data_IF_421934559220
#
_entry.id   IF_421934559220
#
_cell.length_a   1.000
_cell.length_b   1.000
_cell.length_c   1.000
_cell.angle_alpha   90.00
_cell.angle_beta   90.00
_cell.angle_gamma   90.00
#
_symmetry.space_group_name_H-M   'P 1'
#
loop_
_entity.id
_entity.type
_entity.pdbx_description
1 polymer ?
#
# COMPACT_ATOMS: atom_id res chain seq x y z
N UNK A 1 -0.49 2.73 -1.81
CA UNK A 1 0.03 3.91 -2.14
C UNK A 1 -0.85 5.20 -1.86
N UNK A 2 -0.58 6.04 -1.63
CA UNK A 2 -1.62 6.89 -1.79
C UNK A 2 -0.56 8.07 -3.08
N UNK A 3 -1.92 7.66 -4.06
CA UNK A 3 -1.70 8.20 -5.26
C UNK A 3 -1.62 9.46 -5.54
N UNK A 4 -1.41 10.60 -4.77
CA UNK A 4 -1.08 11.69 -5.32
C UNK A 4 0.44 12.27 -5.02
N UNK A 5 0.84 11.82 -4.04
CA UNK A 5 1.99 11.79 -3.98
C UNK A 5 3.08 10.70 -4.62
N UNK A 6 2.63 9.91 -4.85
CA UNK A 6 3.18 8.33 -6.14
C UNK A 6 3.26 9.88 -7.56
N UNK A 7 2.13 10.47 -7.37
CA UNK A 7 2.50 10.98 -8.90
C UNK A 7 2.74 12.09 -9.17
N UNK A 8 3.53 12.72 -8.32
CA UNK A 8 4.29 13.80 -7.76
C UNK A 8 6.01 13.43 -8.16
N UNK A 9 5.90 11.96 -7.86
CA UNK A 9 7.72 11.46 -7.85
C UNK A 9 7.44 10.46 -9.01
N UNK A 10 6.72 10.74 -9.70
CA UNK A 10 7.13 9.75 -11.19
C UNK A 10 7.34 10.27 -12.69
N UNK A 11 8.59 10.16 -13.32
CA UNK A 11 8.04 10.50 -14.46
C UNK A 11 7.35 9.93 -15.56
N UNK A 12 6.52 10.43 -16.32
CA UNK A 12 5.12 9.74 -17.71
C UNK A 12 4.24 9.34 -17.24
N UNK A 13 3.70 9.04 -18.26
CA UNK A 13 1.87 9.14 -18.00
C UNK A 13 1.95 7.64 -17.49
N UNK A 14 0.67 7.79 -16.19
CA UNK A 14 0.04 6.51 -15.33
C UNK A 14 -1.51 6.88 -15.35
N UNK A 15 -1.76 5.90 -16.17
CA UNK A 15 -3.52 5.82 -15.91
C UNK A 15 -4.02 6.47 -14.47
N UNK A 16 -3.57 6.06 -13.12
CA UNK A 16 -3.87 6.71 -11.79
C UNK A 16 -3.31 8.09 -11.46
N UNK A 17 -2.65 8.64 -12.50
CA UNK A 17 -2.38 10.49 -12.35
C UNK A 17 -2.97 11.08 -13.18
N UNK A 18 -4.17 10.87 -14.57
CA UNK A 18 -4.82 11.25 -15.26
C UNK A 18 -5.51 12.05 -14.41
N UNK A 19 -5.80 13.31 -15.13
CA UNK A 19 -7.05 14.32 -13.99
C UNK A 19 -8.27 13.70 -14.13
N UNK A 20 -8.91 13.79 -12.92
CA UNK A 20 -10.04 13.81 -12.68
C UNK A 20 -10.40 12.17 -11.94
N UNK A 21 -9.03 11.57 -12.33
CA UNK A 21 -9.08 9.82 -11.44
C UNK A 21 -9.43 10.12 -10.22
N UNK A 22 -9.51 11.25 -9.40
CA UNK A 22 -9.63 11.32 -7.86
C UNK A 22 -9.08 10.41 -7.07
N UNK A 23 -7.98 9.98 -7.07
CA UNK A 23 -7.49 8.52 -6.50
C UNK A 23 -7.11 9.07 -4.71
N UNK A 24 -6.96 8.67 -4.06
CA UNK A 24 -6.66 8.66 -2.38
C UNK A 24 -5.53 7.41 -2.50
N UNK A 25 -5.77 6.48 -1.12
CA UNK A 25 -4.85 5.08 -0.88
C UNK A 25 -5.55 4.41 -2.07
N UNK A 26 -4.70 3.82 -2.60
CA UNK A 26 -4.61 2.42 -3.59
C UNK A 26 -4.30 1.27 -2.80
N UNK A 27 -4.48 0.10 -3.42
CA UNK A 27 -3.44 -1.04 -3.04
C UNK A 27 -1.79 -1.20 -3.79
N UNK A 28 -1.05 -0.69 -3.49
CA UNK A 28 0.27 -0.89 -4.08
C UNK A 28 0.56 -2.58 -4.05
N UNK A 29 0.17 -3.32 -3.38
CA UNK A 29 0.89 -5.14 -3.37
C UNK A 29 0.90 -4.79 -1.70
N UNK A 30 0.20 -6.35 -1.32
CA UNK A 30 0.59 -7.80 -0.45
C UNK A 30 1.97 -7.96 -0.54
N UNK A 31 2.68 -7.95 0.41
CA UNK A 31 4.31 -8.94 0.15
C UNK A 31 4.62 -9.93 1.42
N UNK A 32 5.12 -11.05 1.01
CA UNK A 32 5.42 -12.20 1.75
C UNK A 32 6.47 -11.77 2.64
N UNK A 33 6.77 -11.22 3.75
CA UNK A 33 7.94 -11.19 4.26
C UNK A 33 8.46 -11.95 5.34
N UNK A 34 10.07 -11.54 5.53
CA UNK A 34 10.78 -12.25 6.67
C UNK A 34 10.69 -11.27 7.84
N UNK A 35 11.29 -11.44 8.84
CA UNK A 35 11.42 -11.01 9.49
C UNK A 35 12.14 -9.41 9.41
N UNK A 36 13.18 -9.84 8.58
CA UNK A 36 14.28 -9.24 7.76
C UNK A 36 14.12 -9.28 6.52
N UNK A 37 14.40 -8.44 5.52
CA UNK A 37 13.74 -8.36 4.14
C UNK A 37 12.81 -8.52 3.59
N UNK A 38 12.19 -8.76 2.63
CA UNK A 38 11.07 -8.73 1.33
C UNK A 38 11.55 -10.30 0.36
N UNK A 39 10.95 -11.08 0.37
CA UNK A 39 11.75 -11.95 -0.94
C UNK A 39 10.86 -11.20 -2.19
N UNK A 40 11.89 -11.51 -3.17
CA UNK A 40 10.92 -11.11 -4.24
C UNK A 40 11.89 -11.78 -5.72
N UNK A 41 11.05 -11.81 -6.67
CA UNK A 41 11.38 -12.71 -7.85
C UNK A 41 11.53 -14.32 -7.69
N UNK A 42 10.40 -14.37 -7.13
CA UNK A 42 10.45 -16.31 -6.32
C UNK A 42 10.26 -16.98 -7.55
N UNK A 43 10.90 -18.15 -7.77
CA UNK A 43 10.58 -19.12 -8.98
C UNK A 43 9.29 -19.37 -8.86
N UNK A 44 8.40 -19.78 -10.30
CA UNK A 44 6.71 -19.91 -10.08
C UNK A 44 6.39 -19.55 -11.66
N UNK A 45 4.78 -19.58 -11.47
CA UNK A 45 4.09 -19.23 -12.87
C UNK A 45 3.98 -17.62 -12.59
N UNK A 46 4.32 -16.97 -13.57
CA UNK A 46 4.69 -15.30 -13.33
C UNK A 46 3.89 -14.63 -13.73
N UNK A 47 3.12 -15.35 -14.58
CA UNK A 47 1.75 -14.88 -15.48
C UNK A 47 0.21 -15.27 -14.46
N UNK A 48 -0.43 -14.30 -13.84
CA UNK A 48 -1.50 -14.54 -13.56
C UNK A 48 -2.70 -14.65 -14.77
N UNK A 49 -3.75 -16.01 -14.06
CA UNK A 49 -5.14 -15.71 -15.60
C UNK A 49 -5.44 -14.95 -15.72
N UNK A 50 -6.42 -14.48 -16.44
CA UNK A 50 -7.83 -13.85 -17.07
C UNK A 50 -8.66 -13.78 -15.47
N UNK A 51 -8.89 -15.03 -15.12
CA UNK A 51 -9.73 -15.20 -13.90
C UNK A 51 -9.02 -14.66 -12.49
N UNK A 52 -8.09 -14.74 -12.38
CA UNK A 52 -6.82 -14.60 -11.02
C UNK A 52 -6.99 -12.51 -10.84
N UNK A 53 -6.87 -11.89 -12.69
CA UNK A 53 -6.82 -10.58 -12.73
C UNK A 53 -8.50 -9.77 -12.28
N UNK A 54 -9.03 -10.99 -12.67
CA UNK A 54 -10.48 -9.89 -12.54
C UNK A 54 -11.19 -10.41 -11.10
N UNK A 55 -10.18 -10.64 -9.94
CA UNK A 55 -10.40 -10.65 -8.39
C UNK A 55 -9.10 -9.30 -7.95
N UNK A 56 -8.31 -9.02 -8.79
CA UNK A 56 -7.12 -7.98 -8.82
C UNK A 56 -8.29 -6.57 -8.91
N UNK A 57 -9.35 -6.69 -9.70
CA UNK A 57 -9.82 -5.49 -10.11
C UNK A 57 -10.46 -4.43 -9.26
N UNK A 58 -10.42 -3.18 -9.09
CA UNK A 58 -10.99 -2.23 -7.87
C UNK A 58 -10.13 -2.38 -6.63
N UNK A 59 -8.84 -3.04 -6.63
CA UNK A 59 -8.21 -2.84 -5.65
C UNK A 59 -6.96 -2.56 -6.05
N UNK A 60 -5.96 -2.86 -6.84
CA UNK A 60 -5.00 -1.90 -7.51
C UNK A 60 -5.62 -0.73 -8.81
N UNK A 61 -4.53 0.49 -8.84
CA UNK A 61 -5.06 1.02 -9.72
C UNK A 61 -4.60 0.87 -11.34
N UNK A 62 -4.11 0.23 -11.46
CA UNK A 62 -4.22 -0.47 -12.83
C UNK A 62 -3.82 -2.09 -12.69
N UNK A 63 -4.03 -2.39 -13.98
CA UNK A 63 -3.91 -3.97 -13.74
C UNK A 63 -2.37 -4.38 -14.06
N UNK A 64 -1.78 -3.81 -14.75
CA UNK A 64 -0.23 -3.88 -15.07
C UNK A 64 0.72 -3.89 -13.53
N UNK A 65 -0.28 -3.10 -12.97
CA UNK A 65 0.50 -2.71 -11.41
C UNK A 65 0.24 -4.41 -10.75
N UNK A 66 -0.77 -4.73 -11.00
CA UNK A 66 -1.71 -6.72 -10.14
C UNK A 66 -0.53 -6.82 -11.02
N UNK A 67 -0.54 -7.34 -12.40
CA UNK A 67 0.94 -8.39 -13.02
C UNK A 67 2.10 -8.11 -12.10
N UNK A 68 2.28 -7.05 -12.09
CA UNK A 68 3.84 -6.62 -11.60
C UNK A 68 3.46 -7.24 -10.12
N UNK A 69 3.26 -6.78 -9.32
CA UNK A 69 3.30 -7.60 -8.04
C UNK A 69 2.94 -8.57 -7.97
N UNK A 70 1.89 -9.44 -8.60
CA UNK A 70 2.09 -11.00 -8.87
C UNK A 70 3.57 -11.56 -8.81
N UNK A 71 3.75 -11.25 -10.49
CA UNK A 71 5.07 -11.46 -10.42
C UNK A 71 6.70 -11.11 -9.43
N UNK A 72 6.67 -10.49 -8.85
CA UNK A 72 7.30 -9.78 -8.29
C UNK A 72 7.39 -10.13 -6.65
N UNK A 73 6.29 -9.86 -6.16
CA UNK A 73 5.80 -10.61 -4.78
C UNK A 73 5.17 -11.90 -4.53
N UNK A 74 3.77 -11.84 -5.22
CA UNK A 74 3.00 -12.64 -5.25
C UNK A 74 3.67 -14.06 -5.88
N UNK A 75 4.42 -14.55 -6.49
CA UNK A 75 4.82 -15.72 -6.41
C UNK A 75 5.71 -16.35 -5.04
N UNK A 76 6.13 -15.12 -4.76
CA UNK A 76 6.87 -15.89 -3.10
C UNK A 76 6.20 -16.41 -2.18
N UNK A 77 4.71 -16.13 -2.05
CA UNK A 77 3.47 -16.21 -1.41
C UNK A 77 3.44 -18.02 -1.28
N UNK A 78 3.74 -18.89 -2.35
CA UNK A 78 3.40 -20.26 -2.98
C UNK A 78 1.99 -20.03 -2.45
N UNK A 79 0.87 -19.27 -3.00
CA UNK A 79 -0.10 -19.34 -3.03
C UNK A 79 -0.40 -19.40 -5.15
N UNK A 80 -1.87 -19.69 -5.36
CA UNK A 80 -2.36 -19.73 -6.66
C UNK A 80 -2.35 -18.08 -6.82
N UNK A 81 -2.72 -17.66 -7.94
CA UNK A 81 -2.78 -16.04 -7.90
C UNK A 81 -3.86 -16.05 -8.15
N UNK A 82 -5.41 -16.49 -7.56
CA UNK A 82 -6.30 -16.29 -7.65
C UNK A 82 -6.47 -16.39 -5.80
N UNK A 83 -6.03 -16.91 -5.23
CA UNK A 83 -5.70 -16.89 -3.93
C UNK A 83 -4.56 -16.10 -3.19
N UNK A 84 -3.63 -15.34 -3.52
CA UNK A 84 -2.93 -14.30 -3.50
C UNK A 84 -3.94 -13.28 -3.83
N UNK A 85 -4.65 -12.82 -4.94
CA UNK A 85 -5.36 -11.75 -4.88
C UNK A 85 -6.74 -11.67 -4.10
N UNK A 86 -7.06 -12.69 -3.33
CA UNK A 86 -8.69 -12.52 -2.27
C UNK A 86 -7.61 -12.63 -0.88
N UNK A 87 -6.13 -12.81 -0.98
CA UNK A 87 -5.55 -12.16 0.27
C UNK A 87 -5.28 -10.77 0.29
N UNK A 88 -4.84 -10.11 -1.06
CA UNK A 88 -4.99 -8.69 -1.51
C UNK A 88 -6.33 -7.97 -0.50
N UNK A 89 -7.00 -8.88 -1.14
CA UNK A 89 -8.49 -7.85 -0.87
C UNK A 89 -8.79 -7.95 0.57
N UNK A 90 -8.98 -9.10 1.53
CA UNK A 90 -8.81 -9.30 2.88
C UNK A 90 -7.83 -8.64 3.53
N UNK A 91 -6.82 -8.23 2.81
CA UNK A 91 -5.61 -7.50 4.11
C UNK A 91 -6.38 -5.99 3.58
N UNK A 92 -7.13 -5.39 2.60
CA UNK A 92 -7.08 -3.88 2.06
C UNK A 92 -8.69 -3.92 3.00
N UNK A 93 -9.19 -4.82 3.29
CA UNK A 93 -10.37 -4.92 4.02
C UNK A 93 -9.94 -4.83 5.25
N UNK A 94 -9.11 -5.12 5.94
CA UNK A 94 -8.76 -5.11 7.53
C UNK A 94 -8.22 -3.91 7.73
N UNK A 95 -7.88 -2.92 6.78
CA UNK A 95 -7.64 -1.35 6.91
C UNK A 95 -9.05 -0.65 6.65
N UNK A 96 -8.78 0.43 7.53
CA UNK A 96 -9.81 1.45 7.36
C UNK A 96 -9.52 2.70 7.38
N UNK A 97 -9.70 3.46 6.31
CA UNK A 97 -8.42 4.68 5.78
C UNK A 97 -9.40 5.74 6.57
N UNK A 98 -8.45 6.71 7.36
CA UNK A 98 -9.38 7.50 8.26
C UNK A 98 -9.47 8.74 7.56
N UNK A 99 -10.67 9.40 8.19
CA UNK A 99 -11.30 10.12 7.52
C UNK A 99 -10.54 11.43 7.05
N UNK A 100 -8.99 12.04 7.69
CA UNK A 100 -8.46 13.10 6.84
C UNK A 100 -8.12 12.75 5.48
N UNK A 101 -8.17 11.40 5.21
CA UNK A 101 -7.53 10.84 4.05
C UNK A 101 -8.54 10.67 3.14
N UNK A 102 -9.86 10.52 3.25
CA UNK A 102 -10.80 10.44 1.96
C UNK A 102 -11.27 11.54 1.50
N UNK A 103 -11.37 11.47 0.35
CA UNK A 103 -11.28 12.66 -0.09
C UNK A 103 -11.20 14.26 -0.09
N UNK A 104 -9.71 14.06 0.24
CA UNK A 104 -9.07 15.53 0.75
C UNK A 104 -9.36 16.74 -0.51
N UNK A 105 -10.01 17.74 -0.20
CA UNK A 105 -9.85 19.10 -1.18
C UNK A 105 -8.94 19.57 -1.35
N UNK A 106 -8.13 19.86 -0.42
CA UNK A 106 -6.75 20.27 -0.34
C UNK A 106 -5.66 19.60 -0.02
N UNK A 107 -4.12 19.89 -0.42
CA UNK A 107 -3.24 19.78 -0.08
C UNK A 107 -2.86 19.67 1.34
N UNK A 108 -1.93 19.14 2.26
CA UNK A 108 -1.83 18.85 3.49
C UNK A 108 -0.34 19.23 3.88
N UNK A 109 0.17 19.56 4.97
CA UNK A 109 1.19 19.56 5.54
C UNK A 109 1.28 19.08 6.77
N UNK A 110 1.66 17.69 7.12
CA UNK A 110 1.52 16.92 8.04
C UNK A 110 2.86 16.33 8.83
N UNK A 111 2.84 16.11 9.80
CA UNK A 111 3.88 15.21 10.27
C UNK A 111 3.69 13.59 10.48
N UNK A 112 4.89 12.91 10.05
CA UNK A 112 4.46 11.25 9.88
C UNK A 112 3.85 10.49 11.02
N UNK A 113 4.20 11.10 12.30
CA UNK A 113 3.85 10.81 13.64
C UNK A 113 2.12 11.00 13.80
N UNK A 114 1.71 12.08 13.33
CA UNK A 114 -0.04 12.53 13.12
C UNK A 114 -0.62 11.87 12.04
N UNK A 115 0.00 11.13 10.76
CA UNK A 115 -0.61 10.29 10.02
C UNK A 115 -0.56 8.86 10.41
N UNK A 116 0.28 8.37 11.26
CA UNK A 116 0.48 7.40 11.68
C UNK A 116 -0.91 7.33 13.06
N UNK A 117 -0.71 8.53 13.88
CA UNK A 117 -1.67 8.63 14.72
C UNK A 117 -3.37 8.72 13.99
N UNK A 118 -3.74 9.07 13.24
CA UNK A 118 -4.68 9.22 12.27
C UNK A 118 -5.29 7.62 12.07
N UNK A 119 -4.02 6.58 11.56
CA UNK A 119 -4.30 5.43 11.12
C UNK A 119 -4.54 4.63 12.32
N UNK A 120 -4.20 4.97 13.42
CA UNK A 120 -4.17 4.01 14.69
C UNK A 120 -6.10 4.61 15.43
N UNK A 121 -6.33 5.18 15.17
CA UNK A 121 -7.50 6.32 15.79
C UNK A 121 -8.55 5.09 14.66
N UNK A 122 -8.48 5.16 13.44
CA UNK A 122 -9.15 4.84 12.65
C UNK A 122 -8.83 3.02 12.82
N UNK A 123 -8.04 2.52 13.10
CA UNK A 123 -8.17 1.19 13.45
C UNK A 123 -7.44 0.51 14.60
N UNK A 124 -8.64 0.13 15.64
CA UNK A 124 -8.40 -0.16 17.04
C UNK A 124 -7.42 -1.40 17.63
N UNK A 125 -6.99 -2.13 16.75
CA UNK A 125 -6.01 -3.49 16.74
C UNK A 125 -4.92 -2.83 16.25
N UNK A 126 -4.52 -1.81 15.51
CA UNK A 126 -2.95 -1.22 14.90
C UNK A 126 -2.47 -0.63 16.24
N UNK A 127 -1.68 -0.95 16.07
CA UNK A 127 -0.13 -0.25 17.13
C UNK A 127 0.72 0.43 17.13
N UNK A 128 1.39 1.32 17.57
CA UNK A 128 2.90 1.68 17.20
C UNK A 128 3.67 0.61 17.29
N UNK A 129 4.75 0.52 15.99
CA UNK A 129 5.41 -0.21 15.46
C UNK A 129 5.01 -1.32 14.48
N UNK A 130 3.83 -1.55 14.06
CA UNK A 130 2.95 -2.60 13.25
C UNK A 130 2.54 -1.73 11.58
N UNK A 131 3.08 -0.36 12.14
CA UNK A 131 3.08 0.57 10.55
C UNK A 131 3.59 1.46 10.38
N UNK A 132 4.28 2.13 9.37
CA UNK A 132 5.06 2.98 8.81
C UNK A 132 4.68 3.91 7.77
N UNK A 133 4.77 5.47 7.94
CA UNK A 133 4.26 6.00 6.47
C UNK A 133 5.77 6.05 5.70
N UNK A 134 5.57 6.27 5.04
CA UNK A 134 6.60 6.42 3.34
C UNK A 134 6.70 7.84 2.86
N UNK A 135 7.29 8.32 2.53
CA UNK A 135 7.83 9.74 1.90
C UNK A 135 8.68 9.31 0.58
N UNK A 136 8.47 10.33 -0.06
CA UNK A 136 10.11 10.81 -1.16
C UNK A 136 10.06 12.20 -1.23
N UNK A 137 11.55 12.60 -1.16
CA UNK A 137 11.76 14.53 -1.01
C UNK A 137 10.50 14.74 -0.10
N UNK A 138 9.85 14.43 0.77
CA UNK A 138 9.33 14.78 1.77
C UNK A 138 7.78 15.13 1.34
N UNK A 139 7.66 14.22 0.33
CA UNK A 139 5.94 13.83 -0.19
C UNK A 139 5.66 12.65 0.66
N UNK A 140 4.28 12.40 1.12
CA UNK A 140 3.79 11.56 1.07
C UNK A 140 3.81 10.19 0.11
N UNK A 141 4.20 9.20 -0.11
CA UNK A 141 3.80 8.57 -0.98
C UNK A 141 3.06 6.91 -0.36
N UNK A 142 2.92 6.73 0.80
CA UNK A 142 1.80 5.91 1.36
C UNK A 142 2.41 5.84 2.52
N UNK A 143 1.76 4.25 3.08
CA UNK A 143 1.93 3.62 4.40
C UNK A 143 1.77 2.52 3.64
N UNK A 144 2.92 1.46 4.93
CA UNK A 144 3.00 -0.04 5.08
C UNK A 144 2.52 -0.60 5.86
N UNK A 145 1.79 -0.98 6.07
CA UNK A 145 1.03 -1.84 7.22
C UNK A 145 1.47 -3.56 7.53
N UNK A 146 1.61 -4.17 8.52
CA UNK A 146 1.87 -5.44 8.46
C UNK A 146 1.02 -6.58 9.53
N UNK A 147 0.75 -7.56 8.44
CA UNK A 147 0.25 -8.31 9.30
C UNK A 147 0.15 -10.28 9.57
N UNK A 148 0.19 -10.58 10.05
CA UNK A 148 -0.14 -12.06 10.58
C UNK A 148 -0.19 -12.48 9.24
N UNK A 149 0.43 -13.88 8.85
CA UNK A 149 0.53 -14.51 7.55
C UNK A 149 -0.78 -15.16 7.59
N UNK A 150 -1.74 -15.27 8.01
CA UNK A 150 -3.22 -15.89 7.85
C UNK A 150 -3.90 -14.21 8.05
N UNK A 151 -3.36 -13.04 8.12
CA UNK A 151 -4.01 -11.94 7.99
C UNK A 151 -4.96 -11.31 8.60
N UNK A 152 -4.91 -11.89 9.98
CA UNK A 152 -6.10 -12.33 11.01
C UNK A 152 -5.85 -10.76 12.02
N UNK A 153 -4.99 -10.45 12.15
CA UNK A 153 -4.07 -9.97 13.51
C UNK A 153 -3.13 -8.28 12.34
N UNK A 154 -2.83 -7.48 13.40
CA UNK A 154 -1.43 -6.93 12.67
C UNK A 154 -0.75 -7.13 13.79
N UNK A 155 0.75 -6.98 12.96
CA UNK A 155 1.60 -7.82 13.73
C UNK A 155 2.73 -6.50 13.57
N UNK A 156 3.83 -6.33 14.88
CA UNK A 156 4.99 -5.67 14.84
C UNK A 156 5.42 -6.09 13.87
N UNK A 157 5.96 -5.07 12.89
CA UNK A 157 7.67 -5.29 12.06
C UNK A 157 8.61 -4.29 12.09
N UNK A 158 9.42 -4.16 13.08
CA UNK A 158 10.54 -3.22 13.24
C UNK A 158 11.47 -2.70 11.68
N UNK A 159 11.88 -3.92 11.12
CA UNK A 159 12.61 -3.57 9.65
C UNK A 159 12.00 -2.43 8.99
N UNK A 160 10.10 -2.50 8.95
CA UNK A 160 9.44 -1.50 7.99
C UNK A 160 9.61 -0.36 8.89
N UNK A 161 9.59 -0.39 10.15
CA UNK A 161 9.33 1.38 10.90
C UNK A 161 10.65 1.63 11.04
N UNK A 162 11.92 0.75 10.80
CA UNK A 162 13.35 1.51 10.62
C UNK A 162 13.66 2.64 9.42
N UNK A 163 12.71 2.02 8.69
CA UNK A 163 12.74 2.53 7.16
C UNK A 163 11.41 3.77 6.98
N UNK A 164 10.19 3.68 8.02
CA UNK A 164 10.00 4.88 7.60
C UNK A 164 10.40 6.15 7.14
N UNK A 165 9.54 7.11 7.37
CA UNK A 165 9.54 8.54 6.83
C UNK A 165 9.61 9.36 8.27
N UNK A 166 10.98 9.49 8.34
CA UNK A 166 11.63 10.65 9.47
C UNK A 166 11.74 11.72 9.52
N UNK A 167 11.12 12.52 8.28
CA UNK A 167 11.17 14.12 8.40
C UNK A 167 10.38 14.61 9.39
N UNK A 168 10.56 15.90 9.96
CA UNK A 168 9.90 16.87 10.33
C UNK A 168 8.09 16.66 10.01
N UNK A 169 7.76 17.22 8.78
CA UNK A 169 6.52 17.30 8.12
C UNK A 169 7.07 17.31 6.45
N UNK A 170 5.85 16.25 6.26
CA UNK A 170 5.47 16.04 4.83
C UNK A 170 4.54 16.28 4.22
N UNK A 171 4.65 17.16 2.93
CA UNK A 171 3.37 17.31 1.93
C UNK A 171 2.65 15.79 1.95
N UNK A 172 1.09 16.10 1.87
CA UNK A 172 -0.09 15.11 1.39
C UNK A 172 -0.65 15.52 0.48
N UNK A 173 -0.66 15.69 -1.13
CA UNK A 173 -1.31 16.53 -1.98
C UNK A 173 -2.75 15.68 -1.85
N UNK A 174 -3.31 16.49 -2.43
CA UNK A 174 -4.87 16.18 -2.84
C UNK A 174 -5.30 15.51 -3.76
N UNK A 175 -6.34 14.48 -3.83
CA UNK A 175 -6.70 13.78 -5.43
C UNK A 175 -6.21 14.76 -6.57
N UNK A 176 -5.68 14.29 -7.55
CA UNK A 176 -6.10 14.76 -9.00
C UNK A 176 -7.57 14.68 -9.58
#
# INVERSE_FOLDING_TARGET
SWSPGFCESVEGARDQCEPGKGLGFVVHGLWPQYESGVPSECPGARSPSRVALEKAAGLFPDERLARYEWRKHGVCSGKSPSDYFADVARAHAAVAIPPLFIKPTRDQTITPIDVERAFYEANPRLRPGMMAVSCRRGVMDGVRICLSKDLREFRACPAVTQRGCHVREISAPAPL
#
